data_IF_100818469170
#
_entry.id   IF_100818469170
#
_cell.length_a   1.000
_cell.length_b   1.000
_cell.length_c   1.000
_cell.angle_alpha   90.00
_cell.angle_beta   90.00
_cell.angle_gamma   90.00
#
_symmetry.space_group_name_H-M   'P 1'
#
loop_
_entity.id
_entity.type
_entity.pdbx_description
1 polymer ?
#
# COMPACT_ATOMS: atom_id res chain seq x y z
N UNK A 1 20.55 26.11 13.06
CA UNK A 1 20.70 25.39 11.38
C UNK A 1 19.53 25.16 10.82
N UNK A 2 19.48 25.31 9.06
CA UNK A 2 18.64 25.53 8.71
C UNK A 2 17.50 23.86 8.23
N UNK A 3 18.41 22.89 8.73
CA UNK A 3 17.65 21.55 9.41
C UNK A 3 16.39 21.50 9.95
N UNK A 4 16.66 21.99 11.14
CA UNK A 4 15.84 21.86 12.53
C UNK A 4 14.42 22.82 12.06
N UNK A 5 14.46 23.78 10.99
CA UNK A 5 12.95 24.40 10.88
C UNK A 5 12.49 23.43 9.50
N UNK A 6 13.55 23.19 8.72
CA UNK A 6 13.00 22.17 7.37
C UNK A 6 12.23 20.58 8.28
N UNK A 7 13.07 20.52 9.35
CA UNK A 7 12.17 19.65 10.21
C UNK A 7 10.63 19.53 10.91
N UNK A 8 10.97 20.40 11.57
CA UNK A 8 9.62 21.25 11.96
C UNK A 8 8.37 21.97 11.00
N UNK A 9 8.68 22.30 9.38
CA UNK A 9 8.17 22.42 8.60
C UNK A 9 7.61 21.14 8.25
N UNK A 10 8.39 19.87 7.78
CA UNK A 10 7.82 18.96 7.34
C UNK A 10 6.56 18.21 8.30
N UNK A 11 7.15 17.89 9.81
CA UNK A 11 6.53 17.57 10.55
C UNK A 11 5.18 18.21 10.97
N UNK A 12 4.78 19.33 10.72
CA UNK A 12 3.14 20.15 10.58
C UNK A 12 3.04 19.48 9.06
N UNK A 13 2.97 18.45 8.19
CA UNK A 13 2.14 17.95 7.65
C UNK A 13 1.63 16.30 8.18
N UNK A 14 1.87 15.85 9.35
CA UNK A 14 1.39 15.12 10.13
C UNK A 14 0.36 14.58 10.34
N UNK A 15 -0.67 15.89 10.33
CA UNK A 15 -1.92 15.50 10.65
C UNK A 15 -2.83 15.52 9.33
N UNK A 16 -2.16 15.72 7.98
CA UNK A 16 -2.72 16.07 7.36
C UNK A 16 -2.45 14.39 6.45
N UNK A 17 -1.16 13.83 6.69
CA UNK A 17 -0.57 12.63 6.24
C UNK A 17 -1.85 11.74 6.70
N UNK A 18 -2.28 11.82 7.78
CA UNK A 18 -3.09 10.99 9.08
C UNK A 18 -4.38 10.44 8.73
N UNK A 19 -5.07 12.30 8.37
CA UNK A 19 -6.15 12.59 7.61
C UNK A 19 -6.12 11.86 5.64
N UNK A 20 -5.51 11.80 5.29
CA UNK A 20 -5.72 10.60 4.47
C UNK A 20 -4.94 9.39 4.47
N UNK A 21 -5.27 8.73 5.25
CA UNK A 21 -4.53 7.42 5.57
C UNK A 21 -5.55 6.57 6.33
N UNK A 22 -5.61 5.34 6.26
CA UNK A 22 -6.32 4.52 6.45
C UNK A 22 -5.39 3.92 7.86
N UNK A 23 -5.37 4.32 9.18
CA UNK A 23 -5.53 3.84 10.29
C UNK A 23 -5.02 2.06 10.77
N UNK A 24 -4.24 1.48 11.44
CA UNK A 24 -3.83 -0.09 11.20
C UNK A 24 -4.00 -0.31 9.62
N UNK A 25 -3.96 -0.10 8.56
CA UNK A 25 -4.10 -0.67 7.18
C UNK A 25 -3.11 -2.17 6.71
N UNK A 26 -2.49 -1.93 7.93
CA UNK A 26 -0.92 -2.74 7.37
C UNK A 26 -1.48 -4.10 8.36
N UNK A 27 -2.17 -4.21 9.58
CA UNK A 27 -2.62 -5.21 10.24
C UNK A 27 -4.06 -5.62 9.73
N UNK A 28 -4.73 -4.84 8.53
CA UNK A 28 -6.13 -5.76 8.38
C UNK A 28 -5.79 -5.98 6.75
N UNK A 29 -6.74 -7.31 6.93
CA UNK A 29 -6.72 -8.29 5.48
C UNK A 29 -7.70 -8.45 4.78
N UNK A 30 -7.89 -8.96 3.57
CA UNK A 30 -8.96 -9.04 2.68
C UNK A 30 -9.19 -10.61 3.02
N UNK A 31 -11.00 -10.43 2.56
CA UNK A 31 -11.36 -11.86 2.25
C UNK A 31 -11.15 -12.41 0.65
N UNK A 32 -10.19 -13.34 0.76
CA UNK A 32 -9.92 -13.66 -0.56
C UNK A 32 -11.05 -14.21 -1.09
N UNK A 33 -11.55 -14.35 -2.56
CA UNK A 33 -12.68 -14.45 -3.40
C UNK A 33 -13.60 -13.59 -3.78
N UNK A 34 -13.96 -12.70 -2.51
CA UNK A 34 -15.09 -11.88 -2.38
C UNK A 34 -14.66 -9.83 -2.21
N UNK A 35 -13.37 -9.71 -1.97
CA UNK A 35 -13.20 -8.26 -1.90
C UNK A 35 -12.89 -8.12 -3.04
N UNK A 36 -13.15 -8.24 -4.66
CA UNK A 36 -12.45 -7.51 -5.94
C UNK A 36 -12.92 -6.02 -5.87
N UNK A 37 -14.19 -6.01 -5.14
CA UNK A 37 -14.78 -4.49 -5.25
C UNK A 37 -13.71 -3.53 -4.34
N UNK A 38 -13.09 -3.99 -3.25
CA UNK A 38 -12.01 -3.33 -1.74
C UNK A 38 -10.91 -3.34 -3.02
N UNK A 39 -10.26 -3.64 -3.84
CA UNK A 39 -9.05 -3.69 -4.80
C UNK A 39 -8.35 -2.46 -4.67
N UNK A 40 -8.81 -1.11 -4.63
CA UNK A 40 -8.34 -0.26 -5.06
C UNK A 40 -7.22 0.15 -3.02
N UNK A 41 -8.43 -0.24 -2.24
CA UNK A 41 -7.64 -0.60 -0.84
C UNK A 41 -6.49 -0.90 -0.35
N UNK A 42 -6.62 -2.22 -1.46
CA UNK A 42 -5.30 -3.26 -1.29
C UNK A 42 -4.33 -2.71 -2.03
N UNK A 43 -4.24 -2.01 -3.08
CA UNK A 43 -3.48 -2.20 -4.01
C UNK A 43 -1.79 -1.43 -3.28
N UNK A 44 -0.83 -1.92 -3.78
CA UNK A 44 0.37 -1.62 -3.81
C UNK A 44 1.05 -1.96 -5.21
N UNK A 45 2.07 -0.89 -5.20
CA UNK A 45 2.89 -0.85 -6.07
C UNK A 45 3.96 -2.06 -6.03
N UNK A 46 3.89 -2.97 -7.42
CA UNK A 46 4.38 -4.19 -7.87
C UNK A 46 6.07 -4.00 -7.43
N UNK A 47 6.56 -3.10 -7.91
CA UNK A 47 8.01 -3.38 -7.60
C UNK A 47 8.40 -2.90 -6.01
N UNK A 48 7.69 -2.21 -5.48
CA UNK A 48 7.87 -2.05 -3.81
C UNK A 48 7.21 -2.35 -3.02
N UNK A 49 5.78 -3.36 -3.03
CA UNK A 49 5.15 -3.85 -2.40
C UNK A 49 4.70 -2.99 -1.32
N UNK A 50 4.67 -1.45 -1.53
CA UNK A 50 4.20 -0.14 -0.66
C UNK A 50 2.84 0.26 -1.17
N UNK A 51 2.29 0.43 -0.21
CA UNK A 51 0.75 1.53 -0.64
C UNK A 51 0.83 2.27 -1.39
N UNK A 52 -0.06 2.77 -2.53
CA UNK A 52 -0.05 3.87 -3.39
C UNK A 52 -0.82 4.95 -2.52
N UNK A 53 0.44 5.65 -2.41
CA UNK A 53 -0.02 7.49 -1.57
C UNK A 53 -0.29 8.55 -2.56
N UNK A 54 -1.10 9.59 -2.53
CA UNK A 54 -1.39 10.50 -3.30
C UNK A 54 -0.66 11.54 -3.39
N UNK A 55 0.06 12.01 -2.09
CA UNK A 55 1.05 13.01 -1.93
C UNK A 55 2.28 12.68 -1.08
N UNK A 56 3.40 13.56 -1.28
CA UNK A 56 4.55 12.88 -0.87
C UNK A 56 4.44 13.81 0.66
N UNK A 57 3.50 13.33 1.41
CA UNK A 57 3.39 13.13 2.86
C UNK A 57 4.15 12.64 3.86
N UNK A 58 4.80 12.84 5.12
CA UNK A 58 5.21 12.11 6.25
C UNK A 58 4.22 11.40 6.55
N UNK A 59 4.18 10.47 6.24
CA UNK A 59 3.35 9.28 6.84
C UNK A 59 4.69 8.17 7.69
N UNK A 60 3.51 7.73 8.57
CA UNK A 60 3.86 6.89 9.19
C UNK A 60 4.75 5.29 8.96
N UNK A 61 5.71 4.94 9.13
CA UNK A 61 6.57 3.63 9.09
C UNK A 61 5.52 2.68 8.33
N UNK A 62 4.03 2.20 8.89
CA UNK A 62 3.70 0.93 8.56
C UNK A 62 3.06 1.42 6.85
N UNK A 63 2.84 3.08 6.54
CA UNK A 63 2.14 3.32 5.43
C UNK A 63 3.43 2.91 4.29
N UNK A 64 4.68 3.34 4.34
CA UNK A 64 6.12 4.03 3.63
C UNK A 64 6.52 2.26 3.39
N UNK A 65 6.38 0.88 4.26
CA UNK A 65 6.98 -0.28 4.29
C UNK A 65 6.64 -0.93 3.14
N UNK A 66 7.22 -1.88 2.89
CA UNK A 66 6.85 -3.32 1.51
C UNK A 66 5.84 -4.01 2.49
N UNK A 67 4.88 -4.11 2.13
CA UNK A 67 3.36 -5.12 2.42
C UNK A 67 3.69 -6.19 2.08
N UNK A 68 5.15 -7.23 2.31
CA UNK A 68 4.95 -8.58 2.67
C UNK A 68 4.47 -9.38 2.83
N UNK A 69 3.88 -9.37 3.80
CA UNK A 69 3.08 -9.79 4.90
C UNK A 69 1.65 -10.30 4.06
N UNK A 70 1.03 -9.12 3.85
CA UNK A 70 -0.05 -9.15 2.85
C UNK A 70 -0.28 -9.82 1.65
N UNK A 71 0.70 -9.34 0.74
CA UNK A 71 1.46 -10.36 -0.37
C UNK A 71 1.01 -11.75 0.03
N UNK A 72 1.83 -11.96 0.98
CA UNK A 72 2.14 -13.30 1.09
C UNK A 72 0.79 -14.24 1.97
N UNK A 73 -0.18 -13.55 2.70
CA UNK A 73 -1.08 -13.56 2.65
C UNK A 73 -2.01 -14.46 1.43
N UNK A 74 -2.26 -12.99 0.81
CA UNK A 74 -3.22 -13.23 -0.51
C UNK A 74 -2.95 -14.46 -1.24
N UNK A 75 -1.31 -14.76 -1.43
CA UNK A 75 -0.86 -15.39 -2.49
C UNK A 75 -1.00 -16.90 -2.04
N UNK A 76 -1.04 -17.57 -0.80
CA UNK A 76 -1.35 -18.33 0.42
C UNK A 76 -2.80 -19.18 -0.03
N UNK A 77 -3.73 -18.34 -0.15
CA UNK A 77 -5.28 -18.44 0.01
C UNK A 77 -5.67 -19.02 -1.55
N UNK A 78 -6.56 -19.86 -1.14
CA UNK A 78 -7.39 -20.36 -2.42
C UNK A 78 -8.29 -19.13 -3.64
N UNK A 79 -8.08 -19.67 -4.40
CA UNK A 79 -8.65 -18.37 -5.29
C UNK A 79 -7.88 -16.80 -5.29
N UNK A 80 -6.88 -17.15 -5.12
CA UNK A 80 -6.12 -15.62 -4.49
C UNK A 80 -5.52 -15.28 -5.73
N UNK A 81 -6.02 -16.20 -7.11
CA UNK A 81 -5.51 -15.69 -8.22
C UNK A 81 -5.67 -13.92 -8.80
N UNK A 82 -7.31 -13.84 -8.83
CA UNK A 82 -7.72 -12.21 -9.25
C UNK A 82 -7.32 -11.18 -8.26
N UNK A 83 -7.43 -11.38 -6.83
CA UNK A 83 -7.28 -10.50 -5.92
C UNK A 83 -5.57 -10.31 -6.24
N UNK A 84 -4.85 -11.12 -6.06
CA UNK A 84 -3.03 -10.99 -6.57
C UNK A 84 -3.07 -10.03 -7.73
N UNK A 85 -3.78 -10.05 -9.12
CA UNK A 85 -3.24 -9.05 -9.97
C UNK A 85 -3.68 -7.68 -9.54
N UNK A 86 -5.19 -8.15 -8.83
CA UNK A 86 -5.76 -6.90 -8.36
C UNK A 86 -4.83 -5.94 -7.52
N UNK A 87 -4.42 -6.83 -6.62
CA UNK A 87 -3.41 -6.16 -5.29
C UNK A 87 -2.05 -5.65 -6.24
N UNK A 88 -1.52 -5.91 -6.82
CA UNK A 88 0.00 -5.05 -7.73
C UNK A 88 -0.70 -4.73 -8.84
N UNK A 89 -1.61 -4.86 -9.04
CA UNK A 89 -2.38 -3.28 -10.17
C UNK A 89 -1.77 -3.80 -11.17
N UNK A 90 -0.97 -5.30 -11.72
CA UNK A 90 -0.80 -5.58 -12.73
C UNK A 90 -2.07 -6.23 -14.15
N UNK A 91 -1.98 -5.75 -15.16
CA UNK A 91 -2.77 -5.76 -16.34
C UNK A 91 -3.03 -7.12 -16.95
N UNK A 92 -3.77 -8.05 -16.76
CA UNK A 92 -3.63 -9.89 -17.38
C UNK A 92 -3.32 -9.41 -19.17
N UNK A 93 -3.66 -8.56 -19.64
CA UNK A 93 -3.52 -8.59 -21.17
C UNK A 93 -1.87 -7.59 -21.59
N UNK A 94 -1.33 -7.62 -20.30
CA UNK A 94 -0.01 -6.62 -20.85
C UNK A 94 1.24 -8.29 -20.02
N UNK A 95 2.20 -7.89 -20.73
CA UNK A 95 3.48 -8.91 -20.35
C UNK A 95 4.18 -8.49 -19.30
N UNK A 96 3.99 -8.17 -18.83
CA UNK A 96 4.83 -8.13 -17.65
C UNK A 96 5.69 -8.74 -16.77
N UNK A 97 7.32 -8.69 -16.31
CA UNK A 97 7.81 -9.59 -15.78
C UNK A 97 7.86 -8.72 -14.18
N UNK A 98 7.49 -9.44 -13.30
CA UNK A 98 7.76 -9.48 -11.79
C UNK A 98 9.04 -9.78 -11.33
N UNK A 99 10.05 -8.89 -11.15
CA UNK A 99 11.41 -9.32 -10.38
C UNK A 99 11.37 -10.03 -9.27
#
# INVERSE_FOLDING_TARGET
>A
CFSSLLLKFIDSFRPTAQLVSINGRDILYPVVGYSNYASILWRVHYMKLKFHHTAPLPFDRPHVQAQTELFRYVIKQLNSRELTFSLVGINRAAKQRLP
#
